data_IF_812942873990
#
_entry.id   IF_812942873990
#
_cell.length_a   1.000
_cell.length_b   1.000
_cell.length_c   1.000
_cell.angle_alpha   90.00
_cell.angle_beta   90.00
_cell.angle_gamma   90.00
#
_symmetry.space_group_name_H-M   'P 1'
#
loop_
_entity.id
_entity.type
_entity.pdbx_description
1 polymer ?
#
# COMPACT_ATOMS: atom_id res chain seq x y z
N UNK A 1 -10.07 -22.44 -16.42
CA UNK A 1 -11.78 -21.60 -16.95
C UNK A 1 -11.02 -20.55 -17.95
N UNK A 2 -11.84 -20.89 -19.02
CA UNK A 2 -11.75 -19.57 -19.60
C UNK A 2 -12.91 -18.92 -20.06
N UNK A 3 -12.71 -17.47 -18.81
CA UNK A 3 -13.78 -16.93 -18.60
C UNK A 3 -13.72 -15.63 -19.70
N UNK A 4 -14.51 -15.73 -20.38
CA UNK A 4 -14.95 -14.65 -21.26
C UNK A 4 -15.46 -13.48 -20.26
N UNK A 5 -15.44 -12.22 -20.40
CA UNK A 5 -15.33 -11.52 -19.40
C UNK A 5 -15.95 -10.55 -20.32
N UNK A 6 -17.32 -10.51 -20.09
CA UNK A 6 -17.97 -9.39 -21.35
C UNK A 6 -18.25 -8.18 -19.78
N UNK A 7 -17.26 -6.80 -20.67
CA UNK A 7 -17.13 -5.52 -20.07
C UNK A 7 -18.53 -5.04 -20.51
N UNK A 8 -19.48 -5.10 -21.51
CA UNK A 8 -20.64 -4.24 -21.24
C UNK A 8 -21.36 -4.89 -20.27
N UNK A 9 -21.48 -5.84 -19.51
CA UNK A 9 -21.96 -6.06 -18.39
C UNK A 9 -21.46 -5.85 -17.57
N UNK A 10 -20.23 -5.35 -16.94
CA UNK A 10 -19.69 -5.35 -15.67
C UNK A 10 -19.27 -3.96 -15.14
N UNK A 11 -20.32 -4.01 -13.83
CA UNK A 11 -19.87 -2.63 -13.53
C UNK A 11 -18.96 -2.34 -12.79
N UNK A 12 -18.28 -3.43 -12.14
CA UNK A 12 -16.84 -3.70 -11.26
C UNK A 12 -16.27 -4.18 -11.44
N UNK A 13 -15.00 -3.96 -11.92
CA UNK A 13 -14.27 -4.26 -11.92
C UNK A 13 -12.77 -4.55 -10.39
N UNK A 14 -11.85 -5.60 -10.96
CA UNK A 14 -10.43 -5.47 -10.68
C UNK A 14 -8.87 -6.02 -11.12
N UNK A 15 -7.96 -5.35 -10.45
CA UNK A 15 -6.95 -5.94 -11.87
C UNK A 15 -6.81 -7.29 -11.39
N UNK A 16 -6.53 -7.88 -12.76
CA UNK A 16 -6.28 -9.25 -12.80
C UNK A 16 -4.87 -9.91 -12.13
N UNK A 17 -4.69 -10.80 -11.44
CA UNK A 17 -3.69 -11.08 -10.31
C UNK A 17 -3.30 -10.80 -9.47
N UNK A 18 -3.94 -9.40 -8.92
CA UNK A 18 -4.06 -8.63 -7.60
C UNK A 18 -4.98 -9.66 -6.61
N UNK A 19 -4.78 -9.26 -5.46
CA UNK A 19 -5.74 -9.34 -4.49
C UNK A 19 -7.00 -8.54 -4.91
N UNK A 20 -8.51 -8.88 -4.70
CA UNK A 20 -9.65 -8.51 -4.70
C UNK A 20 -10.06 -7.27 -3.73
N UNK A 21 -8.69 -6.57 -3.26
CA UNK A 21 -8.67 -5.18 -2.70
C UNK A 21 -8.35 -4.16 -3.10
N UNK A 22 -8.84 -3.58 -3.98
CA UNK A 22 -9.10 -2.59 -4.78
C UNK A 22 -9.98 -2.58 -6.02
N UNK A 23 -11.28 -1.85 -5.90
CA UNK A 23 -12.32 -2.43 -7.03
C UNK A 23 -12.38 -0.47 -7.69
N UNK A 24 -12.48 -1.12 -8.91
CA UNK A 24 -12.46 0.24 -10.00
C UNK A 24 -14.46 0.02 -10.56
N UNK A 25 -14.87 1.15 -10.23
CA UNK A 25 -16.60 1.50 -11.62
C UNK A 25 -15.36 1.16 -12.82
N UNK A 26 -16.37 0.36 -13.67
CA UNK A 26 -16.44 0.14 -14.96
C UNK A 26 -17.25 1.53 -15.55
N UNK A 27 -17.31 2.75 -15.36
CA UNK A 27 -17.19 4.09 -15.95
C UNK A 27 -17.21 4.56 -17.00
N UNK A 28 -17.53 5.18 -17.98
CA UNK A 28 -17.60 5.44 -19.41
C UNK A 28 -16.74 6.62 -19.26
N UNK A 29 -15.70 6.80 -18.32
CA UNK A 29 -15.10 8.34 -18.21
C UNK A 29 -13.78 7.76 -18.22
N UNK A 30 -13.34 6.92 -18.04
CA UNK A 30 -11.97 6.11 -17.34
C UNK A 30 -11.71 5.40 -18.50
N UNK A 31 -12.56 4.25 -18.78
CA UNK A 31 -12.88 2.93 -19.03
C UNK A 31 -13.43 2.73 -21.12
N UNK A 32 -12.77 2.05 -21.85
CA UNK A 32 -13.15 2.09 -23.07
C UNK A 32 -14.56 1.68 -23.38
N UNK A 33 -14.93 0.57 -22.42
CA UNK A 33 -15.66 -0.06 -22.10
C UNK A 33 -16.89 0.21 -21.26
N UNK A 34 -16.21 1.63 -20.84
CA UNK A 34 -17.58 1.33 -19.46
C UNK A 34 -18.84 1.68 -19.66
N UNK A 35 -19.68 1.26 -18.98
CA UNK A 35 -21.45 1.43 -19.14
C UNK A 35 -21.79 2.20 -17.70
N UNK A 36 -21.00 2.37 -16.73
CA UNK A 36 -21.40 3.44 -15.50
C UNK A 36 -21.36 4.85 -16.03
N UNK A 37 -22.15 5.71 -15.96
CA UNK A 37 -22.55 7.14 -16.39
C UNK A 37 -21.38 7.96 -15.42
N UNK A 38 -20.53 8.79 -15.36
CA UNK A 38 -19.76 9.32 -14.47
C UNK A 38 -20.40 9.64 -13.27
N UNK A 39 -21.83 10.63 -13.27
CA UNK A 39 -22.69 11.31 -12.75
C UNK A 39 -23.23 10.11 -11.76
N UNK A 40 -23.36 8.37 -12.01
CA UNK A 40 -23.42 7.53 -11.08
C UNK A 40 -22.83 7.13 -10.13
N UNK A 41 -21.20 7.16 -10.78
CA UNK A 41 -19.73 6.56 -10.22
C UNK A 41 -20.13 6.86 -8.73
N UNK A 42 -20.73 8.02 -8.20
CA UNK A 42 -20.41 8.22 -6.76
C UNK A 42 -21.70 7.22 -5.88
N UNK A 43 -22.91 7.53 -6.44
CA UNK A 43 -24.01 6.74 -5.64
C UNK A 43 -23.49 5.17 -6.08
N UNK A 44 -22.99 4.75 -6.87
CA UNK A 44 -22.66 3.17 -7.16
C UNK A 44 -21.40 2.68 -5.61
N UNK A 45 -20.54 4.03 -5.83
CA UNK A 45 -19.58 3.20 -5.22
C UNK A 45 -19.52 3.89 -3.15
N UNK A 46 -20.62 4.54 -3.11
CA UNK A 46 -21.78 4.54 -1.73
C UNK A 46 -22.21 3.35 -1.13
N UNK A 47 -22.65 2.74 -2.37
CA UNK A 47 -24.09 1.70 -2.12
C UNK A 47 -23.12 0.68 -1.89
N UNK A 48 -22.22 0.03 -3.13
CA UNK A 48 -21.21 -0.80 -3.11
C UNK A 48 -19.94 -0.80 -1.42
N UNK A 49 -19.65 0.10 -0.80
CA UNK A 49 -19.44 0.63 0.47
C UNK A 49 -20.01 -0.51 1.64
N UNK A 50 -21.36 0.20 1.31
CA UNK A 50 -22.54 -0.40 1.94
C UNK A 50 -22.06 -1.40 2.27
N UNK A 51 -22.87 -2.10 1.31
CA UNK A 51 -22.80 -3.70 1.00
C UNK A 51 -21.79 -4.97 1.22
N UNK A 52 -20.75 -3.83 0.78
CA UNK A 52 -19.18 -4.44 1.45
C UNK A 52 -19.26 -4.65 3.05
N UNK A 53 -19.10 -3.44 3.57
CA UNK A 53 -19.30 -3.30 5.15
C UNK A 53 -20.05 -4.14 5.97
N UNK A 54 -20.82 -4.87 5.05
CA UNK A 54 -21.96 -5.60 5.93
C UNK A 54 -21.90 -6.88 5.34
N UNK A 55 -21.20 -6.96 4.61
CA UNK A 55 -20.90 -8.64 3.96
C UNK A 55 -19.98 -9.65 5.20
N UNK A 56 -21.09 -10.92 5.43
CA UNK A 56 -20.54 -11.88 6.50
C UNK A 56 -20.72 -13.25 5.73
N UNK A 57 -19.63 -13.89 6.92
CA UNK A 57 -19.38 -15.25 6.26
C UNK A 57 -20.50 -16.10 6.86
N UNK A 58 -20.70 -17.48 6.26
CA UNK A 58 -21.85 -18.22 6.76
C UNK A 58 -22.00 -18.32 8.52
N UNK A 59 -20.94 -17.83 9.01
CA UNK A 59 -21.10 -18.25 10.25
C UNK A 59 -21.64 -16.59 11.30
N UNK A 60 -21.33 -15.80 10.44
CA UNK A 60 -21.79 -14.07 10.85
C UNK A 60 -20.58 -13.47 11.03
N UNK A 61 -19.14 -13.86 11.01
CA UNK A 61 -17.93 -13.13 11.03
C UNK A 61 -17.97 -11.90 9.62
N UNK A 62 -17.38 -10.86 9.85
CA UNK A 62 -17.12 -9.91 8.80
C UNK A 62 -16.04 -10.14 8.06
N UNK A 63 -16.11 -10.46 6.90
CA UNK A 63 -15.54 -10.54 5.56
C UNK A 63 -13.78 -9.33 5.55
N UNK A 64 -14.82 -8.06 5.65
CA UNK A 64 -14.24 -6.95 4.90
C UNK A 64 -14.09 -5.66 6.08
N UNK A 65 -13.05 -6.07 6.72
CA UNK A 65 -13.16 -5.14 8.11
C UNK A 65 -13.55 -3.61 7.25
N UNK A 66 -12.34 -3.11 6.80
CA UNK A 66 -12.97 -1.56 6.36
C UNK A 66 -13.09 -1.55 4.75
N UNK A 67 -14.24 -0.56 4.70
CA UNK A 67 -13.92 -0.03 3.07
C UNK A 67 -13.87 0.89 2.99
N UNK A 68 -12.75 1.59 2.22
CA UNK A 68 -12.01 2.94 2.09
C UNK A 68 -12.51 3.48 0.71
N UNK A 69 -13.55 4.66 0.60
CA UNK A 69 -13.03 5.43 -0.67
C UNK A 69 -11.85 6.23 -1.02
N UNK A 70 -11.45 6.32 -2.05
CA UNK A 70 -10.01 6.76 -2.63
C UNK A 70 -10.29 8.18 -1.83
N UNK A 71 -11.48 9.09 -1.63
CA UNK A 71 -11.11 10.48 -1.27
C UNK A 71 -10.62 10.14 0.23
N UNK A 72 -11.31 9.38 0.46
CA UNK A 72 -11.14 8.51 2.47
C UNK A 72 -9.44 8.70 2.18
N UNK A 73 -8.80 7.84 1.70
CA UNK A 73 -7.15 7.37 1.34
C UNK A 73 -6.54 8.68 1.05
N UNK A 74 -6.28 9.51 -0.74
CA UNK A 74 -5.80 9.98 -0.81
C UNK A 74 -6.04 11.50 -0.55
N UNK A 75 -7.40 11.72 0.07
CA UNK A 75 -7.74 13.58 0.41
C UNK A 75 -7.34 14.02 -1.04
N UNK A 76 -6.77 15.09 -0.99
CA UNK A 76 -6.54 16.39 -1.78
C UNK A 76 -5.21 15.27 -3.07
N UNK A 77 -4.81 14.58 -2.63
CA UNK A 77 -3.85 14.14 -3.88
C UNK A 77 -4.51 12.67 -4.56
N UNK A 78 -5.49 12.81 -4.75
CA UNK A 78 -6.42 12.00 -5.34
C UNK A 78 -6.22 11.72 -7.19
N UNK A 79 -5.50 10.96 -7.26
CA UNK A 79 -5.01 10.59 -8.78
C UNK A 79 -6.38 10.10 -9.45
N UNK A 80 -6.28 10.92 -10.98
CA UNK A 80 -7.06 10.43 -11.71
C UNK A 80 -7.64 9.38 -11.47
N UNK A 81 -6.79 8.10 -11.96
CA UNK A 81 -7.56 6.95 -12.02
C UNK A 81 -6.84 5.95 -10.70
N UNK A 82 -7.13 6.35 -9.51
CA UNK A 82 -7.34 5.56 -8.30
C UNK A 82 -8.50 4.31 -8.02
N UNK A 83 -8.01 3.55 -7.70
CA UNK A 83 -9.53 2.64 -7.27
C UNK A 83 -10.26 3.79 -7.22
N UNK A 84 -12.08 2.88 -6.88
CA UNK A 84 -12.93 3.84 -6.09
C UNK A 84 -13.17 3.10 -4.75
N UNK A 85 -13.31 1.78 -4.64
CA UNK A 85 -12.54 1.23 -3.15
C UNK A 85 -11.40 0.52 -2.82
N UNK A 86 -11.15 0.70 -1.56
CA UNK A 86 -10.61 -0.60 -1.15
C UNK A 86 -10.62 -1.04 -0.01
N UNK A 87 -10.51 -2.16 0.43
CA UNK A 87 -10.98 -2.80 0.99
C UNK A 87 -9.98 -3.92 1.78
N UNK A 88 -10.30 -3.83 3.00
CA UNK A 88 -9.42 -4.11 4.25
C UNK A 88 -9.82 -5.35 4.60
N UNK A 89 -9.05 -6.49 4.40
CA UNK A 89 -9.56 -7.63 5.25
C UNK A 89 -8.42 -8.49 6.29
N UNK A 90 -8.76 -8.30 7.61
CA UNK A 90 -8.04 -9.22 7.93
C UNK A 90 -7.74 -10.78 8.43
N UNK A 91 -9.06 -11.31 8.64
CA UNK A 91 -9.17 -12.88 8.70
C UNK A 91 -9.09 -13.52 7.74
N UNK A 92 -9.21 -12.43 6.14
CA UNK A 92 -9.63 -12.95 4.97
C UNK A 92 -8.69 -12.99 3.86
N UNK A 93 -8.03 -13.77 3.00
CA UNK A 93 -7.69 -13.48 2.02
C UNK A 93 -8.29 -13.26 0.36
N UNK A 94 -8.61 -12.34 0.11
CA UNK A 94 -9.22 -11.52 -0.97
C UNK A 94 -9.05 -12.02 -1.99
N UNK A 95 -9.37 -13.50 -2.86
CA UNK A 95 -8.72 -13.58 -3.81
C UNK A 95 -9.22 -12.71 -5.53
N UNK A 96 -8.57 -12.28 -5.90
CA UNK A 96 -8.26 -12.15 -7.52
C UNK A 96 -8.44 -12.74 -8.52
N UNK A 97 -8.70 -14.06 -8.16
CA UNK A 97 -8.65 -15.05 -8.82
C UNK A 97 -10.09 -15.85 -9.21
N UNK A 98 -10.68 -15.66 -10.30
CA UNK A 98 -12.00 -16.28 -10.80
C UNK A 98 -11.80 -17.78 -10.94
N UNK A 99 -10.88 -18.99 -10.54
CA UNK A 99 -11.43 -20.15 -10.72
C UNK A 99 -11.45 -20.97 -10.13
N UNK A 100 -12.08 -20.49 -8.93
CA UNK A 100 -12.66 -21.42 -7.68
C UNK A 100 -14.22 -22.05 -8.13
N UNK A 101 -14.61 -22.95 -7.64
CA UNK A 101 -15.73 -23.71 -7.28
C UNK A 101 -16.67 -23.58 -6.08
N UNK A 102 -15.58 -22.99 -5.46
CA UNK A 102 -16.30 -22.37 -4.03
C UNK A 102 -16.07 -21.06 -3.88
N UNK A 103 -17.14 -20.50 -2.78
CA UNK A 103 -16.83 -18.60 -2.52
C UNK A 103 -15.71 -18.62 -1.41
N UNK A 104 -15.50 -20.12 -0.59
CA UNK A 104 -14.68 -19.74 0.58
C UNK A 104 -13.78 -21.14 0.00
N UNK A 105 -12.55 -20.88 0.14
CA UNK A 105 -11.55 -21.90 0.53
C UNK A 105 -10.73 -21.56 2.09
N UNK A 106 -10.35 -23.12 2.62
CA UNK A 106 -10.37 -23.46 4.03
C UNK A 106 -8.71 -23.43 3.87
N UNK A 107 -8.36 -23.67 2.65
CA UNK A 107 -6.67 -24.08 2.83
C UNK A 107 -6.01 -22.96 3.39
N UNK A 108 -5.13 -22.85 4.33
CA UNK A 108 -4.18 -22.06 4.52
C UNK A 108 -3.06 -22.09 3.25
N UNK A 109 -2.51 -20.56 2.92
CA UNK A 109 -1.47 -20.71 2.16
C UNK A 109 -0.52 -19.65 2.62
N UNK A 110 0.73 -19.33 3.12
CA UNK A 110 1.24 -18.25 3.44
C UNK A 110 0.98 -17.02 2.56
N UNK A 111 0.16 -16.21 2.91
CA UNK A 111 -0.01 -14.39 2.57
C UNK A 111 0.97 -13.48 2.93
N UNK A 112 1.07 -12.79 3.06
CA UNK A 112 1.80 -11.54 3.61
C UNK A 112 1.34 -11.07 4.95
N UNK A 113 1.71 -10.09 5.48
CA UNK A 113 1.67 -10.30 7.19
C UNK A 113 1.96 -8.31 7.26
N UNK A 114 1.14 -8.04 7.63
CA UNK A 114 1.71 -6.29 8.01
C UNK A 114 2.82 -6.13 8.88
N UNK A 115 2.87 -7.23 9.85
CA UNK A 115 4.09 -7.29 10.98
C UNK A 115 5.04 -8.07 10.18
N UNK A 116 6.25 -7.26 10.77
CA UNK A 116 7.51 -7.83 9.99
C UNK A 116 8.35 -8.04 11.23
N UNK A 117 9.57 -8.47 10.66
CA UNK A 117 10.51 -8.85 11.92
C UNK A 117 11.43 -7.64 11.39
N UNK A 118 12.33 -6.99 12.04
CA UNK A 118 13.89 -5.80 12.47
C UNK A 118 14.90 -7.13 13.14
N UNK A 119 15.98 -6.94 12.72
CA UNK A 119 16.84 -7.24 13.12
C UNK A 119 17.98 -6.26 12.46
N UNK A 120 19.26 -5.86 13.17
CA UNK A 120 20.11 -5.09 13.05
C UNK A 120 21.67 -5.65 13.59
N UNK A 121 22.15 -5.66 13.10
CA UNK A 121 23.98 -6.38 13.45
C UNK A 121 24.96 -5.63 13.16
N UNK A 122 25.80 -5.44 14.18
CA UNK A 122 26.89 -4.64 13.83
C UNK A 122 28.00 -3.78 14.57
N UNK A 123 29.19 -3.60 14.46
CA UNK A 123 30.00 -3.25 15.22
C UNK A 123 29.28 -1.74 16.22
N UNK A 124 28.81 -1.15 15.32
CA UNK A 124 27.95 0.09 16.04
C UNK A 124 26.68 -0.07 16.33
N UNK A 125 26.07 -1.31 15.99
CA UNK A 125 24.76 -1.70 16.55
C UNK A 125 24.62 -1.80 17.93
N UNK A 126 23.70 -1.16 18.88
CA UNK A 126 23.67 -1.34 20.74
C UNK A 126 22.70 -3.19 20.44
N UNK A 127 22.92 -3.89 21.14
CA UNK A 127 22.82 -5.00 21.25
C UNK A 127 21.84 -4.86 22.53
N UNK A 128 20.17 -4.47 21.68
CA UNK A 128 19.32 -4.25 22.80
C UNK A 128 18.03 -4.91 21.98
N UNK A 129 16.88 -5.31 22.97
CA UNK A 129 15.37 -4.91 22.33
C UNK A 129 15.19 -3.66 21.13
N UNK A 130 14.72 -3.41 20.32
CA UNK A 130 14.28 -2.54 19.73
C UNK A 130 12.58 -2.56 20.27
N UNK A 131 12.13 -1.20 20.16
CA UNK A 131 11.06 -0.77 19.96
C UNK A 131 10.52 -1.35 19.04
N UNK A 132 8.52 -1.22 19.06
CA UNK A 132 7.84 -1.44 17.43
C UNK A 132 8.73 -0.60 16.47
N UNK A 133 8.39 -0.28 14.98
CA UNK A 133 8.68 0.26 14.08
C UNK A 133 8.18 0.04 12.58
N UNK A 134 8.10 0.60 11.91
CA UNK A 134 7.83 1.14 10.77
C UNK A 134 8.78 0.92 9.51
N UNK A 135 8.38 -0.13 8.84
CA UNK A 135 9.66 -0.54 7.29
C UNK A 135 9.95 1.10 6.92
N UNK A 136 8.92 1.78 7.06
CA UNK A 136 9.32 3.39 6.51
C UNK A 136 10.42 3.96 6.98
N UNK A 137 10.69 3.90 8.64
CA UNK A 137 12.24 4.37 9.18
C UNK A 137 13.52 3.68 8.89
N UNK A 138 13.35 2.67 8.06
CA UNK A 138 14.30 1.88 7.34
C UNK A 138 15.30 2.61 6.54
N UNK A 139 14.64 3.40 5.39
CA UNK A 139 15.61 4.00 4.42
C UNK A 139 16.51 5.03 5.04
N UNK A 140 15.55 6.19 5.96
CA UNK A 140 16.06 7.15 6.76
C UNK A 140 17.62 6.76 7.68
N UNK A 141 17.25 5.73 8.37
CA UNK A 141 18.31 4.64 9.04
C UNK A 141 19.51 4.46 8.43
N UNK A 142 19.70 3.48 6.89
CA UNK A 142 20.51 3.35 6.26
C UNK A 142 20.74 4.70 5.34
N UNK A 143 20.37 5.77 5.09
CA UNK A 143 21.24 6.99 4.66
C UNK A 143 21.68 7.50 5.84
N UNK A 144 21.40 7.82 7.15
CA UNK A 144 21.92 8.25 8.43
C UNK A 144 23.46 6.91 8.44
N UNK A 145 23.21 5.76 8.66
CA UNK A 145 24.48 4.82 8.56
C UNK A 145 25.12 5.28 7.77
N UNK A 146 25.15 5.59 6.28
CA UNK A 146 25.93 5.88 5.19
C UNK A 146 26.70 7.40 5.33
N UNK A 147 26.24 8.55 6.66
CA UNK A 147 26.64 9.39 6.54
C UNK A 147 26.11 10.71 5.46
N UNK A 148 25.08 10.33 5.19
CA UNK A 148 24.65 11.23 3.75
C UNK A 148 23.55 11.94 5.02
N UNK A 149 23.31 13.38 4.51
CA UNK A 149 21.99 13.65 5.01
C UNK A 149 20.73 12.74 4.62
N UNK A 150 19.59 13.12 5.75
CA UNK A 150 18.51 12.17 5.52
C UNK A 150 17.57 13.80 4.73
N UNK A 151 16.88 13.53 3.80
CA UNK A 151 15.99 13.64 3.34
C UNK A 151 14.52 13.89 3.80
N UNK A 152 13.81 15.79 4.35
CA UNK A 152 12.50 15.89 4.91
C UNK A 152 11.73 15.07 4.36
N UNK A 153 11.98 14.80 3.09
CA UNK A 153 10.72 14.15 2.19
C UNK A 153 10.46 12.66 2.63
N UNK A 154 11.26 12.09 3.13
CA UNK A 154 11.01 10.55 3.65
C UNK A 154 9.73 10.61 5.11
N UNK A 155 8.83 9.41 4.94
CA UNK A 155 7.63 9.75 5.58
C UNK A 155 8.44 9.30 7.03
N UNK A 156 9.07 8.56 7.21
CA UNK A 156 9.62 7.67 8.57
C UNK A 156 10.66 8.92 9.03
N UNK A 157 11.36 7.96 10.23
CA UNK A 157 12.42 8.52 10.69
C UNK A 157 13.84 7.50 11.24
N UNK A 158 15.17 7.50 11.43
CA UNK A 158 15.78 7.26 12.16
C UNK A 158 15.38 5.89 13.38
N UNK A 159 15.79 4.93 13.17
CA UNK A 159 15.36 4.12 14.19
C UNK A 159 16.49 4.08 15.22
N UNK A 160 16.25 4.19 16.16
CA UNK A 160 16.94 4.15 17.77
C UNK A 160 17.81 2.60 17.48
N UNK A 161 18.81 2.51 16.53
CA UNK A 161 19.68 1.46 16.36
C UNK A 161 20.90 1.25 16.55
N UNK A 162 21.94 2.34 16.47
CA UNK A 162 22.95 2.97 16.90
C UNK A 162 23.37 3.00 18.25
N UNK A 163 25.03 2.47 18.73
CA UNK A 163 25.56 2.81 19.81
C UNK A 163 25.84 3.78 20.12
N UNK A 164 25.71 4.27 21.83
CA UNK A 164 25.68 5.40 22.27
C UNK A 164 26.86 6.87 21.48
N UNK A 165 28.10 5.95 21.37
CA UNK A 165 29.51 6.22 20.99
C UNK A 165 29.36 6.48 19.81
N UNK A 166 28.38 5.69 18.78
CA UNK A 166 28.47 5.80 17.29
C UNK A 166 27.73 7.09 17.07
N UNK A 167 26.84 7.15 17.89
CA UNK A 167 25.54 8.35 17.81
C UNK A 167 26.18 9.57 18.78
N UNK A 168 27.47 9.64 19.45
CA UNK A 168 27.75 11.09 19.79
C UNK A 168 28.73 11.28 18.30
N UNK A 169 29.19 10.60 17.76
CA UNK A 169 30.06 11.13 16.59
C UNK A 169 28.97 11.37 15.55
N UNK A 170 28.42 10.97 15.67
CA UNK A 170 26.96 10.68 14.03
C UNK A 170 26.01 11.52 14.27
N UNK A 171 26.26 12.43 14.19
CA UNK A 171 24.67 12.94 14.79
C UNK A 171 23.93 12.64 13.17
N UNK A 172 22.70 12.53 13.40
CA UNK A 172 21.84 12.92 12.03
C UNK A 172 21.48 14.34 11.67
N UNK A 173 21.54 14.27 10.40
CA UNK A 173 22.34 15.14 9.55
C UNK A 173 20.48 15.09 8.89
N UNK A 174 20.15 16.21 8.27
CA UNK A 174 19.04 16.58 7.41
C UNK A 174 19.09 17.50 6.68
N UNK A 175 18.47 17.24 5.59
CA UNK A 175 18.41 18.41 4.51
C UNK A 175 17.51 18.69 3.72
N UNK A 176 16.84 19.62 3.14
CA UNK A 176 15.69 20.18 2.55
C UNK A 176 15.86 19.77 1.15
N UNK A 177 15.35 19.01 0.85
CA UNK A 177 15.39 19.01 -0.72
C UNK A 177 14.81 19.98 -2.01
N UNK A 178 15.84 20.43 -2.45
CA UNK A 178 15.25 21.68 -3.34
C UNK A 178 15.18 21.21 -4.75
N UNK A 179 14.27 21.15 -4.98
CA UNK A 179 13.88 20.16 -6.70
C UNK A 179 14.93 20.66 -7.60
N UNK A 180 15.62 21.98 -7.77
CA UNK A 180 16.12 22.48 -8.87
C UNK A 180 17.91 21.73 -9.05
N UNK A 181 18.58 21.43 -7.76
CA UNK A 181 20.22 21.05 -7.97
C UNK A 181 20.50 19.50 -8.01
N UNK A 182 19.94 18.44 -7.69
CA UNK A 182 20.49 17.19 -7.47
C UNK A 182 19.97 16.10 -8.89
N UNK A 183 18.95 16.02 -9.57
CA UNK A 183 18.84 15.44 -10.66
C UNK A 183 20.31 15.75 -11.92
N UNK A 184 20.68 16.70 -11.70
CA UNK A 184 22.20 16.85 -12.60
C UNK A 184 23.47 16.43 -11.85
N UNK A 185 23.41 16.56 -10.45
CA UNK A 185 24.65 16.18 -9.60
C UNK A 185 24.70 14.75 -9.57
N UNK A 186 23.77 14.09 -9.46
CA UNK A 186 23.71 12.63 -9.06
C UNK A 186 23.99 11.91 -10.22
N UNK A 187 23.66 12.58 -11.46
CA UNK A 187 23.97 12.46 -13.07
C UNK A 187 25.34 12.25 -13.33
N UNK A 188 25.92 13.41 -12.84
CA UNK A 188 27.46 13.97 -13.27
C UNK A 188 28.75 13.02 -12.66
N UNK A 189 28.14 12.62 -11.70
CA UNK A 189 28.92 11.68 -10.51
C UNK A 189 29.23 10.14 -11.06
N UNK A 190 28.01 9.63 -11.43
CA UNK A 190 28.33 8.22 -12.21
C UNK A 190 28.93 8.19 -13.26
N UNK A 191 30.27 7.91 -13.56
CA UNK A 191 31.01 7.15 -14.80
C UNK A 191 30.51 5.74 -15.54
N UNK A 192 29.80 5.93 -16.29
CA UNK A 192 29.56 4.86 -17.05
C UNK A 192 30.66 4.22 -18.01
#
# INVERSE_FOLDING_TARGET
VNLKLDLSKTLVAFPRGSMASMLYINDSARFKHGIVPPNERATLTKRLKQELAELRDKQGNTIVGNVYTAAEIYGERLAKNAPDLFLEADKYYLSGSLHSSSLFETTTKNYHDGDGMLLAFGENIAPRPLAENNIMNLPPTLIHALGLPVQHQYAGQTIDVFNPNWSATHPVQTEIYNEHFAAKRLLQDIDF
#
